data_IF_470061786000
#
_entry.id   IF_470061786000
#
_cell.length_a   1.000
_cell.length_b   1.000
_cell.length_c   1.000
_cell.angle_alpha   90.00
_cell.angle_beta   90.00
_cell.angle_gamma   90.00
#
_symmetry.space_group_name_H-M   'P 1'
#
loop_
_entity.id
_entity.type
_entity.pdbx_description
1 polymer ?
#
# COMPACT_ATOMS: atom_id res chain seq x y z
N UNK A 1 51.95 70.22 -17.25
CA UNK A 1 51.09 70.32 -16.04
C UNK A 1 49.81 70.07 -16.78
N UNK A 2 48.72 68.88 -17.04
CA UNK A 2 47.91 68.76 -17.05
C UNK A 2 46.73 69.42 -18.62
N UNK A 3 46.58 68.38 -19.16
CA UNK A 3 45.49 67.93 -19.94
C UNK A 3 43.93 68.01 -19.00
N UNK A 4 43.06 67.44 -19.81
CA UNK A 4 41.93 67.31 -20.97
C UNK A 4 40.83 67.53 -20.75
N UNK A 5 39.81 68.35 -21.51
CA UNK A 5 38.65 67.51 -21.99
C UNK A 5 37.54 66.93 -21.07
N UNK A 6 36.33 67.72 -21.58
CA UNK A 6 35.03 67.67 -20.75
C UNK A 6 33.99 67.29 -21.89
N UNK A 7 33.75 66.03 -22.02
CA UNK A 7 32.70 65.57 -22.39
C UNK A 7 31.90 64.54 -21.31
N UNK A 8 30.62 64.64 -21.08
CA UNK A 8 29.63 63.09 -21.48
C UNK A 8 28.40 63.67 -20.74
N UNK A 9 27.23 64.07 -21.53
CA UNK A 9 26.33 63.35 -20.93
C UNK A 9 25.81 61.96 -21.46
N UNK A 10 24.98 61.64 -20.25
CA UNK A 10 24.37 60.30 -20.81
C UNK A 10 23.80 59.60 -19.53
N UNK A 11 21.75 60.08 -19.30
CA UNK A 11 21.29 59.74 -18.30
C UNK A 11 20.78 58.68 -18.70
N UNK A 12 21.49 57.31 -17.88
CA UNK A 12 20.84 56.26 -17.78
C UNK A 12 19.72 55.65 -17.27
N UNK A 13 17.82 55.59 -17.52
CA UNK A 13 16.95 55.10 -17.65
C UNK A 13 17.03 54.12 -16.97
N UNK A 14 16.68 53.55 -15.82
CA UNK A 14 16.74 51.85 -15.34
C UNK A 14 15.23 51.14 -15.97
N UNK A 15 15.64 50.50 -16.87
CA UNK A 15 14.81 49.79 -17.15
C UNK A 15 13.90 48.51 -16.33
N UNK A 16 13.10 48.92 -15.43
CA UNK A 16 12.34 47.79 -14.69
C UNK A 16 11.58 46.78 -15.47
N UNK A 17 12.60 44.96 -15.53
CA UNK A 17 12.36 44.45 -16.00
C UNK A 17 11.02 43.41 -15.20
N UNK A 18 9.57 44.23 -14.94
CA UNK A 18 8.91 43.33 -14.37
C UNK A 18 8.64 41.71 -14.95
N UNK A 19 9.58 40.78 -14.82
CA UNK A 19 9.01 39.12 -14.82
C UNK A 19 7.91 38.71 -14.28
N UNK A 20 6.67 38.56 -14.81
CA UNK A 20 6.02 38.34 -14.52
C UNK A 20 6.37 36.86 -14.51
N UNK A 21 6.04 36.36 -12.85
CA UNK A 21 5.92 35.08 -12.16
C UNK A 21 4.45 34.75 -12.72
N UNK A 22 4.31 33.67 -13.32
CA UNK A 22 3.33 32.95 -13.93
C UNK A 22 2.75 32.36 -12.37
N UNK A 23 2.30 32.78 -12.04
CA UNK A 23 1.62 31.67 -10.40
C UNK A 23 0.76 31.08 -11.04
N UNK A 24 1.23 29.78 -11.34
CA UNK A 24 -0.02 28.99 -12.60
C UNK A 24 -0.66 27.87 -11.04
N UNK A 25 -2.03 28.92 -10.33
CA UNK A 25 -2.51 27.87 -9.36
C UNK A 25 -3.35 27.05 -9.99
N UNK A 26 -2.36 25.58 -10.94
CA UNK A 26 -3.06 24.25 -10.82
C UNK A 26 -3.83 23.96 -9.69
N UNK A 27 -4.95 24.11 -10.31
CA UNK A 27 -6.22 23.89 -9.27
C UNK A 27 -5.64 22.23 -9.48
N UNK A 28 -4.95 21.22 -8.56
CA UNK A 28 -4.84 19.76 -8.96
C UNK A 28 -5.82 19.31 -8.20
N UNK A 29 -6.33 18.87 -9.98
CA UNK A 29 -7.95 18.17 -10.40
C UNK A 29 -7.51 16.97 -9.73
N UNK A 30 -7.90 16.21 -9.03
CA UNK A 30 -7.56 14.79 -8.06
C UNK A 30 -8.80 14.57 -7.37
N UNK A 31 -8.81 13.17 -7.85
CA UNK A 31 -10.32 11.88 -7.25
C UNK A 31 -9.78 11.35 -6.42
N UNK A 32 -10.64 10.23 -5.87
CA UNK A 32 -10.59 9.17 -5.35
C UNK A 32 -10.87 7.98 -6.02
N UNK A 33 -10.23 6.76 -6.01
CA UNK A 33 -9.95 5.54 -6.37
C UNK A 33 -10.53 4.45 -5.31
N UNK A 34 -11.78 3.86 -5.43
CA UNK A 34 -11.79 2.48 -4.35
C UNK A 34 -11.37 1.35 -4.91
N UNK A 35 -10.91 0.30 -4.14
CA UNK A 35 -10.67 -0.44 -4.37
C UNK A 35 -11.49 -1.77 -3.49
N UNK A 36 -11.95 -2.98 -4.10
CA UNK A 36 -12.40 -4.05 -3.36
C UNK A 36 -11.49 -5.31 -3.67
N UNK A 37 -11.52 -6.04 -2.53
CA UNK A 37 -10.55 -6.96 -2.43
C UNK A 37 -11.37 -8.35 -2.16
N UNK A 38 -11.34 -9.38 -3.19
CA UNK A 38 -11.67 -10.62 -2.84
C UNK A 38 -11.14 -11.71 -2.74
N UNK A 39 -10.38 -12.44 -1.45
CA UNK A 39 -9.40 -13.45 -1.48
C UNK A 39 -10.72 -15.01 -2.00
N UNK A 40 -9.74 -15.86 -2.55
CA UNK A 40 -10.31 -16.99 -3.39
C UNK A 40 -9.07 -17.85 -2.47
N UNK A 41 -9.60 -19.40 -2.59
CA UNK A 41 -9.05 -20.67 -2.67
C UNK A 41 -8.72 -21.02 -3.92
N UNK A 42 -7.62 -21.29 -4.36
CA UNK A 42 -7.07 -21.49 -5.54
C UNK A 42 -8.21 -22.99 -5.57
N UNK A 43 -8.27 -23.93 -7.12
CA UNK A 43 -9.27 -24.64 -7.44
C UNK A 43 -8.35 -25.97 -7.04
N UNK A 44 -8.78 -26.77 -6.14
CA UNK A 44 -7.70 -28.16 -5.39
C UNK A 44 -8.05 -29.12 -6.60
N UNK A 45 -6.92 -29.60 -6.60
CA UNK A 45 -6.75 -30.50 -7.85
C UNK A 45 -7.23 -32.16 -7.83
N UNK A 46 -8.73 -31.76 -7.74
CA UNK A 46 -9.86 -32.65 -7.78
C UNK A 46 -10.61 -32.32 -9.55
N UNK A 47 -9.69 -33.12 -10.11
CA UNK A 47 -10.17 -33.41 -11.56
C UNK A 47 -11.39 -32.95 -12.23
N UNK A 48 -10.88 -31.62 -12.61
CA UNK A 48 -11.69 -30.61 -13.38
C UNK A 48 -10.66 -29.47 -13.13
N UNK A 49 -10.84 -28.41 -14.10
CA UNK A 49 -10.44 -26.97 -13.55
C UNK A 49 -11.73 -25.84 -12.77
N UNK A 50 -11.76 -26.45 -11.56
CA UNK A 50 -12.85 -25.46 -10.94
C UNK A 50 -12.35 -23.84 -11.12
N UNK A 51 -12.92 -22.99 -11.24
CA UNK A 51 -12.86 -21.63 -10.84
C UNK A 51 -12.55 -21.07 -9.16
N UNK A 52 -11.65 -20.29 -9.18
CA UNK A 52 -11.47 -20.12 -7.70
C UNK A 52 -12.36 -19.27 -7.37
N UNK A 53 -12.92 -20.34 -5.79
CA UNK A 53 -13.98 -19.93 -5.02
C UNK A 53 -13.62 -18.80 -4.06
N UNK A 54 -14.43 -18.01 -3.37
CA UNK A 54 -14.30 -17.25 -2.47
C UNK A 54 -13.97 -18.14 -1.02
N UNK A 55 -13.23 -17.24 -0.39
CA UNK A 55 -12.56 -17.87 0.96
C UNK A 55 -13.46 -17.36 1.59
N UNK A 56 -14.10 -18.54 2.77
CA UNK A 56 -14.68 -18.65 3.82
C UNK A 56 -14.10 -19.06 4.53
N UNK A 57 -14.25 -18.73 5.90
CA UNK A 57 -13.11 -18.83 6.97
C UNK A 57 -13.82 -20.18 7.56
N UNK A 58 -13.32 -20.95 8.31
CA UNK A 58 -13.79 -22.44 8.92
C UNK A 58 -14.35 -23.40 7.92
N UNK A 59 -14.84 -23.01 6.44
CA UNK A 59 -15.19 -23.88 6.00
C UNK A 59 -14.61 -24.32 4.22
N UNK A 60 -13.92 -22.98 3.85
CA UNK A 60 -13.15 -23.75 2.70
C UNK A 60 -11.98 -24.47 3.11
N UNK A 61 -11.86 -25.48 1.60
CA UNK A 61 -10.71 -26.38 1.99
C UNK A 61 -10.13 -26.37 0.92
N UNK A 62 -8.65 -25.23 1.40
CA UNK A 62 -7.65 -25.35 0.25
C UNK A 62 -6.57 -26.65 0.51
N UNK A 63 -5.72 -26.51 -0.72
CA UNK A 63 -4.74 -27.77 -0.78
C UNK A 63 -3.15 -26.96 -0.85
N UNK A 64 -2.28 -27.59 -0.58
CA UNK A 64 -1.37 -27.27 -0.97
C UNK A 64 -0.83 -28.00 -2.15
N UNK A 65 0.59 -27.77 -2.97
CA UNK A 65 0.97 -28.14 -4.01
C UNK A 65 1.46 -30.04 -3.54
N UNK A 66 1.49 -30.03 -2.26
CA UNK A 66 1.83 -31.32 -1.92
C UNK A 66 0.91 -31.70 -1.65
N UNK A 67 -0.31 -32.18 -1.87
CA UNK A 67 -1.63 -32.75 -1.36
C UNK A 67 -2.26 -32.28 0.13
N UNK A 68 -1.85 -31.96 0.76
CA UNK A 68 -2.14 -31.37 1.97
C UNK A 68 -3.41 -30.38 2.39
N UNK A 69 -4.03 -30.86 2.92
CA UNK A 69 -5.34 -30.00 2.73
C UNK A 69 -6.11 -29.29 4.13
N UNK A 70 -5.74 -28.20 4.22
CA UNK A 70 -6.41 -27.73 5.51
C UNK A 70 -7.78 -26.06 5.22
N UNK A 71 -7.86 -25.89 6.06
CA UNK A 71 -9.04 -25.21 6.62
C UNK A 71 -8.40 -23.24 6.79
N UNK A 72 -9.10 -22.32 6.06
CA UNK A 72 -8.48 -21.07 7.21
C UNK A 72 -9.56 -20.78 8.10
N UNK A 73 -9.21 -20.25 9.29
CA UNK A 73 -9.89 -19.44 10.52
C UNK A 73 -9.90 -17.80 10.71
N UNK A 74 -8.35 -17.52 10.04
CA UNK A 74 -8.04 -16.28 10.18
C UNK A 74 -7.35 -15.77 8.83
N UNK A 75 -7.55 -14.79 8.65
CA UNK A 75 -7.06 -14.66 7.41
C UNK A 75 -6.54 -12.73 7.32
N UNK A 76 -5.77 -12.50 7.80
CA UNK A 76 -5.40 -10.56 7.76
C UNK A 76 -3.97 -10.69 7.36
N UNK A 77 -4.03 -9.56 6.43
CA UNK A 77 -2.87 -8.97 5.77
C UNK A 77 -2.73 -7.29 5.56
N UNK A 78 -1.59 -6.76 5.83
CA UNK A 78 -1.93 -5.25 5.17
C UNK A 78 -1.27 -4.58 3.68
N UNK A 79 -2.10 -4.20 2.80
CA UNK A 79 -2.24 -3.31 1.61
C UNK A 79 -1.91 -1.87 2.17
N UNK A 80 -0.11 -1.63 1.21
CA UNK A 80 0.25 -0.57 1.70
C UNK A 80 1.04 0.09 0.13
N UNK A 81 1.81 1.08 0.29
CA UNK A 81 2.64 1.79 -1.07
C UNK A 81 1.89 1.80 -1.86
N UNK A 82 0.16 2.19 -2.05
CA UNK A 82 -0.39 2.28 -3.47
C UNK A 82 0.27 2.90 -4.21
N UNK A 83 0.60 2.96 -5.53
CA UNK A 83 1.32 3.52 -6.94
C UNK A 83 0.42 3.09 -7.68
N UNK A 84 0.16 4.39 -8.88
CA UNK A 84 -0.71 4.10 -9.70
C UNK A 84 0.65 4.34 -11.29
N UNK A 85 0.63 3.69 -12.31
CA UNK A 85 1.53 3.95 -13.44
C UNK A 85 0.67 4.67 -14.31
N UNK A 86 0.99 5.63 -14.47
CA UNK A 86 0.56 6.56 -15.78
C UNK A 86 0.71 6.10 -16.78
N UNK A 87 0.02 6.10 -18.02
CA UNK A 87 0.30 6.12 -19.66
C UNK A 87 1.79 6.26 -20.08
N UNK A 88 1.98 7.70 -19.66
CA UNK A 88 3.34 8.39 -20.34
C UNK A 88 4.56 7.50 -19.38
N UNK A 89 4.01 6.56 -18.26
CA UNK A 89 5.68 6.12 -17.64
C UNK A 89 6.12 6.37 -16.40
N UNK A 90 5.31 7.85 -16.26
CA UNK A 90 5.45 8.05 -14.80
C UNK A 90 4.65 7.34 -13.54
N UNK A 91 4.85 7.36 -12.42
CA UNK A 91 4.33 7.26 -11.50
C UNK A 91 3.83 7.71 -10.43
N UNK A 92 2.13 7.61 -9.95
CA UNK A 92 2.22 8.81 -8.60
C UNK A 92 1.64 8.13 -7.50
N UNK A 93 2.80 7.76 -6.36
CA UNK A 93 2.98 7.15 -5.25
C UNK A 93 1.89 7.53 -3.96
N UNK A 94 0.95 7.17 -4.10
CA UNK A 94 0.16 7.42 -2.92
C UNK A 94 0.49 7.68 -1.22
N UNK A 95 0.58 8.93 -0.66
CA UNK A 95 1.16 9.02 0.52
C UNK A 95 0.61 8.38 1.69
N UNK A 96 1.39 7.91 2.66
CA UNK A 96 0.97 7.30 4.11
C UNK A 96 -0.54 6.04 3.77
N UNK A 97 -0.35 5.09 2.54
CA UNK A 97 -1.57 4.50 2.86
C UNK A 97 -0.88 3.05 3.36
N UNK A 98 -1.90 2.62 4.07
CA UNK A 98 -2.05 1.27 5.01
C UNK A 98 -3.58 1.17 5.05
N UNK A 99 -3.68 -0.24 4.61
CA UNK A 99 -5.17 -0.64 4.82
C UNK A 99 -5.16 -1.87 5.39
N UNK A 100 -5.35 -2.73 6.33
CA UNK A 100 -6.22 -3.47 7.27
C UNK A 100 -6.75 -4.34 6.48
N UNK A 101 -6.88 -5.20 5.35
CA UNK A 101 -7.72 -6.88 5.14
C UNK A 101 -7.61 -7.70 5.98
N UNK A 102 -9.19 -7.47 6.77
CA UNK A 102 -9.64 -8.98 7.55
C UNK A 102 -10.84 -9.84 6.55
N UNK A 103 -10.56 -11.16 6.67
CA UNK A 103 -11.33 -11.26 6.17
C UNK A 103 -12.74 -12.07 7.21
N UNK A 104 -12.53 -11.69 8.14
CA UNK A 104 -13.66 -11.78 9.11
C UNK A 104 -14.38 -10.29 8.93
N UNK A 105 -13.79 -9.22 8.66
CA UNK A 105 -15.00 -7.47 8.70
C UNK A 105 -14.83 -7.36 7.19
N UNK A 106 -15.92 -7.53 7.28
CA UNK A 106 -16.71 -6.91 5.81
C UNK A 106 -16.36 -5.57 5.27
N UNK A 107 -16.29 -4.66 5.89
CA UNK A 107 -15.89 -3.11 5.62
C UNK A 107 -14.58 -3.21 5.69
N UNK A 108 -13.56 -4.01 5.65
CA UNK A 108 -12.16 -3.96 5.79
C UNK A 108 -11.88 -4.65 4.10
N UNK A 109 -12.61 -5.07 3.57
CA UNK A 109 -12.18 -5.97 2.12
C UNK A 109 -12.22 -4.98 1.00
N UNK A 110 -13.00 -3.28 1.31
CA UNK A 110 -12.78 -2.17 0.54
C UNK A 110 -12.11 -0.90 1.33
N UNK A 111 -11.39 -0.32 0.29
CA UNK A 111 -11.20 0.76 0.47
C UNK A 111 -10.59 1.70 -0.70
N UNK A 112 -10.53 3.30 -0.30
CA UNK A 112 -10.15 4.48 -0.95
C UNK A 112 -9.10 5.02 -0.88
N UNK A 113 -8.20 5.15 -1.89
CA UNK A 113 -7.22 6.32 -2.24
C UNK A 113 -7.76 7.14 -2.54
N UNK A 114 -7.90 8.87 -1.48
CA UNK A 114 -7.77 9.85 -1.72
C UNK A 114 -6.80 10.61 -2.63
N UNK A 115 -6.79 11.72 -3.06
CA UNK A 115 -6.30 12.98 -3.98
C UNK A 115 -5.08 12.07 -5.16
N UNK A 116 -5.75 11.02 -5.96
CA UNK A 116 -5.74 10.28 -6.64
C UNK A 116 -4.98 11.39 -8.03
N UNK A 117 -4.55 12.19 -8.88
CA UNK A 117 -4.33 13.02 -9.95
C UNK A 117 -5.06 12.21 -10.85
N UNK A 118 -6.19 13.41 -11.74
CA UNK A 118 -6.86 13.01 -12.65
C UNK A 118 -5.76 12.38 -13.75
N UNK A 119 -5.95 11.54 -14.18
CA UNK A 119 -5.39 11.62 -15.57
C UNK A 119 -5.82 9.73 -15.80
N UNK A 120 -4.80 9.26 -17.23
CA UNK A 120 -4.88 7.76 -18.05
C UNK A 120 -3.77 7.25 -16.97
N UNK A 121 -4.55 6.06 -16.54
CA UNK A 121 -3.14 4.74 -15.82
C UNK A 121 -3.24 3.53 -16.32
N UNK A 122 -2.09 2.91 -16.46
CA UNK A 122 -1.85 1.73 -17.19
C UNK A 122 -2.00 0.54 -16.41
N UNK A 123 -2.10 1.20 -14.80
CA UNK A 123 -1.35 -0.34 -13.87
C UNK A 123 -1.40 0.08 -12.45
N UNK A 124 -0.98 -0.48 -11.44
CA UNK A 124 -1.61 -0.29 -9.95
C UNK A 124 -0.35 -1.39 -9.20
N UNK A 125 0.65 -0.93 -8.37
CA UNK A 125 1.01 -1.79 -7.66
C UNK A 125 0.79 -1.15 -6.28
N UNK A 126 0.94 -2.58 -5.65
CA UNK A 126 0.83 -2.20 -3.80
C UNK A 126 2.00 -3.02 -3.36
N UNK A 127 2.04 -2.60 -2.02
CA UNK A 127 3.21 -3.62 -1.15
C UNK A 127 1.69 -4.84 -0.45
N UNK A 128 2.22 -6.12 -0.05
CA UNK A 128 1.17 -6.99 1.39
C UNK A 128 2.29 -6.85 2.20
N UNK A 129 1.92 -6.31 3.14
CA UNK A 129 2.69 -5.45 4.81
C UNK A 129 3.11 -4.43 4.42
N UNK A 130 3.76 -3.83 5.44
CA UNK A 130 4.15 -2.74 5.53
C UNK A 130 5.82 -2.13 5.42
N UNK A 131 5.99 -1.25 4.72
CA UNK A 131 7.41 -0.95 4.46
C UNK A 131 8.29 -0.83 5.80
N UNK A 132 9.68 -0.74 5.75
CA UNK A 132 10.44 -0.62 6.45
C UNK A 132 11.01 0.55 6.96
N UNK A 133 10.56 1.44 6.25
CA UNK A 133 10.61 3.37 6.68
C UNK A 133 9.81 3.83 8.08
N UNK A 134 8.20 3.11 7.57
CA UNK A 134 6.90 2.84 8.81
C UNK A 134 7.56 2.01 9.79
N UNK A 135 7.78 0.63 9.66
CA UNK A 135 8.26 -0.37 10.86
C UNK A 135 9.55 -0.02 11.59
N UNK A 136 10.29 0.74 10.73
CA UNK A 136 11.97 0.79 11.41
C UNK A 136 11.73 1.88 11.90
N UNK A 137 11.19 2.97 11.63
CA UNK A 137 11.36 4.35 12.26
C UNK A 137 10.27 5.34 12.81
N UNK A 138 9.09 4.39 13.01
CA UNK A 138 7.95 5.12 13.78
C UNK A 138 8.33 4.04 15.15
N UNK A 139 8.04 4.88 16.50
CA UNK A 139 7.04 4.10 17.73
C UNK A 139 6.06 3.67 16.93
N UNK A 140 6.11 2.39 17.51
CA UNK A 140 5.04 1.50 16.92
C UNK A 140 3.66 2.03 18.39
N UNK A 141 4.05 2.53 19.36
CA UNK A 141 2.86 2.92 20.18
C UNK A 141 2.15 4.34 19.64
N UNK A 142 2.65 4.79 18.50
CA UNK A 142 2.22 6.19 17.91
C UNK A 142 0.96 5.37 16.68
N UNK A 143 1.13 4.50 16.11
CA UNK A 143 0.12 3.95 15.14
C UNK A 143 -1.19 3.94 15.62
N UNK A 144 -2.19 4.45 15.04
CA UNK A 144 -3.78 4.76 14.85
C UNK A 144 -3.81 3.99 13.47
N UNK A 145 -5.03 3.77 13.35
CA UNK A 145 -6.32 3.28 12.50
C UNK A 145 -5.93 2.16 12.27
N UNK A 146 -5.76 1.82 10.87
CA UNK A 146 -5.31 0.12 10.35
C UNK A 146 -3.96 0.13 10.90
N UNK A 147 -2.68 0.32 11.10
CA UNK A 147 -1.57 0.28 11.80
C UNK A 147 -1.49 0.12 13.33
N UNK A 148 -3.12 0.75 13.64
CA UNK A 148 -2.83 0.28 15.44
C UNK A 148 -2.80 -1.08 16.00
N UNK A 149 -1.95 -1.16 17.06
CA UNK A 149 -1.27 -2.62 17.91
C UNK A 149 -2.83 -3.53 18.39
N UNK A 150 -3.91 -2.87 18.20
CA UNK A 150 -4.71 -3.32 19.22
C UNK A 150 -5.22 -3.86 17.83
N UNK A 151 -4.97 -4.01 16.73
CA UNK A 151 -5.76 -5.02 15.60
C UNK A 151 -4.97 -5.55 15.48
N UNK A 152 -4.24 -6.22 16.30
CA UNK A 152 -3.82 -8.26 17.08
C UNK A 152 -2.59 -8.09 16.10
N UNK A 153 -1.98 -7.36 14.96
CA UNK A 153 -1.24 -7.31 13.85
C UNK A 153 0.69 -7.14 14.73
N UNK A 154 0.70 -6.94 15.66
CA UNK A 154 1.79 -6.56 15.74
C UNK A 154 2.22 -7.57 17.00
N UNK A 155 3.62 -8.06 16.92
CA UNK A 155 4.73 -8.62 18.37
C UNK A 155 5.24 -7.83 18.86
N UNK A 156 4.41 -8.47 20.25
CA UNK A 156 5.23 -7.30 21.38
C UNK A 156 6.43 -7.80 22.52
N UNK A 157 6.65 -8.98 21.49
CA UNK A 157 8.30 -9.66 22.09
C UNK A 157 9.38 -9.31 21.13
N UNK A 158 9.34 -9.04 19.67
CA UNK A 158 10.06 -9.04 18.66
C UNK A 158 9.58 -7.73 18.36
N UNK A 159 8.94 -6.64 18.82
CA UNK A 159 8.64 -5.34 18.38
C UNK A 159 8.49 -5.17 16.64
N UNK A 160 7.61 -5.69 16.31
CA UNK A 160 7.61 -5.99 14.91
C UNK A 160 5.97 -6.25 14.17
N UNK A 161 5.65 -5.58 13.18
CA UNK A 161 4.24 -5.75 12.51
C UNK A 161 4.16 -7.15 11.69
N UNK A 162 3.30 -8.00 11.95
CA UNK A 162 2.65 -9.33 11.36
C UNK A 162 2.07 -8.26 10.14
N UNK A 163 3.00 -8.70 9.17
CA UNK A 163 2.41 -8.01 7.71
C UNK A 163 1.35 -8.97 7.39
N UNK A 164 1.07 -10.25 7.42
CA UNK A 164 0.48 -11.32 6.85
C UNK A 164 -0.31 -12.61 8.20
N UNK A 165 -1.25 -12.72 8.54
CA UNK A 165 -1.38 -13.63 9.58
C UNK A 165 -2.36 -14.56 9.04
N UNK A 166 -2.14 -16.20 8.95
CA UNK A 166 -3.01 -16.91 8.52
C UNK A 166 -2.85 -17.75 9.49
N UNK A 167 -4.26 -18.54 9.84
CA UNK A 167 -4.30 -19.43 10.95
C UNK A 167 -5.59 -20.27 10.41
N UNK A 168 -5.42 -21.55 10.78
CA UNK A 168 -6.53 -22.81 10.69
C UNK A 168 -6.01 -23.51 11.13
N UNK A 169 -6.53 -24.87 10.53
CA UNK A 169 -6.66 -26.35 10.64
C UNK A 169 -5.72 -27.05 9.79
N UNK A 170 -5.08 -28.08 9.31
CA UNK A 170 -4.53 -29.02 8.65
C UNK A 170 -5.44 -29.98 9.29
N UNK A 171 -6.04 -30.55 8.32
CA UNK A 171 -7.40 -31.83 7.89
C UNK A 171 -6.76 -33.16 7.42
N UNK A 172 -6.05 -32.96 6.41
CA UNK A 172 -5.20 -34.21 6.17
C UNK A 172 -4.34 -34.72 6.65
N UNK A 173 -4.44 -34.65 8.38
CA UNK A 173 -3.84 -35.49 9.38
C UNK A 173 -4.38 -36.08 10.22
N UNK A 174 -4.38 -37.07 10.89
CA UNK A 174 -4.93 -37.73 11.86
C UNK A 174 -3.77 -37.98 13.18
N UNK A 175 -4.77 -37.21 14.54
CA UNK A 175 -5.40 -36.29 14.64
C UNK A 175 -5.40 -34.98 13.71
N UNK A 176 -6.41 -34.13 13.79
CA UNK A 176 -5.75 -32.83 12.85
C UNK A 176 -4.89 -31.69 13.92
N UNK A 177 -4.21 -31.21 13.00
CA UNK A 177 -3.30 -30.09 13.61
C UNK A 177 -3.58 -28.69 13.33
N UNK A 178 -3.31 -27.61 14.11
CA UNK A 178 -2.88 -26.36 14.28
C UNK A 178 -2.62 -25.80 12.88
N UNK A 179 -2.81 -25.11 12.04
CA UNK A 179 -1.81 -24.09 10.70
C UNK A 179 -1.46 -23.32 11.46
N UNK A 180 -0.32 -22.19 11.63
CA UNK A 180 -0.01 -20.79 12.19
C UNK A 180 0.95 -20.64 10.82
N UNK A 181 0.38 -19.60 10.57
CA UNK A 181 1.65 -19.04 9.49
C UNK A 181 1.63 -17.42 10.05
N UNK A 182 2.68 -16.50 10.23
CA UNK A 182 2.63 -15.09 10.22
C UNK A 182 3.79 -15.02 9.77
N UNK A 183 3.90 -13.81 8.37
CA UNK A 183 5.10 -13.16 8.20
C UNK A 183 4.85 -11.43 8.57
N UNK A 184 6.22 -11.28 8.70
CA UNK A 184 6.21 -9.93 9.58
C UNK A 184 7.83 -10.13 10.05
N UNK A 185 7.67 -8.53 10.29
CA UNK A 185 9.27 -8.23 10.56
C UNK A 185 9.46 -6.75 11.40
N UNK A 186 10.64 -6.39 11.36
CA UNK A 186 10.70 -5.15 11.43
C UNK A 186 11.58 -3.74 10.69
N UNK A 187 11.71 -4.68 9.26
CA UNK A 187 11.72 -4.30 8.07
C UNK A 187 11.54 -4.97 6.78
N UNK A 188 10.53 -4.57 5.91
CA UNK A 188 10.40 -4.87 4.74
C UNK A 188 11.57 -4.96 4.31
N UNK A 189 11.89 -5.52 3.11
CA UNK A 189 12.56 -5.56 1.68
C UNK A 189 12.09 -4.53 1.00
#
# INVERSE_FOLDING_TARGET
>A
MKNRTSALWLLAAPLAFSGCKKDSDTLDNTGSVNFTVQNVVPATNVVGVQPPQPLVLNSSVAATPTGETFTVSTFEYYLSNIKFTKSDGSSYAAPDTYFLVNQATPNSLSFTVPNVPVGEYTGVSFLVGVDAQKTGLTDPATFTGDLNQANNMYWSWNSGHIFLKMEGTLTSTSPTKSLICHIGGYTAL
#
